data_IF_952116314594
#
_entry.id   IF_952116314594
#
_cell.length_a   1.000
_cell.length_b   1.000
_cell.length_c   1.000
_cell.angle_alpha   90.00
_cell.angle_beta   90.00
_cell.angle_gamma   90.00
#
_symmetry.space_group_name_H-M   'P 1'
#
loop_
_entity.id
_entity.type
_entity.pdbx_description
1 polymer ?
#
# COMPACT_ATOMS: atom_id res chain seq x y z
N UNK A 1 17.59 -22.67 -4.99
CA UNK A 1 16.93 -21.27 -4.50
C UNK A 1 18.32 -20.01 -5.08
N UNK A 2 17.91 -19.21 -5.65
CA UNK A 2 19.11 -18.54 -6.00
C UNK A 2 19.16 -17.64 -5.03
N UNK A 3 20.83 -17.37 -4.60
CA UNK A 3 20.98 -16.20 -3.77
C UNK A 3 21.02 -15.01 -4.69
N UNK A 4 19.76 -14.39 -4.28
CA UNK A 4 19.69 -12.87 -4.14
C UNK A 4 20.63 -11.87 -2.69
N UNK A 5 21.61 -11.47 -3.20
CA UNK A 5 22.56 -10.62 -2.44
C UNK A 5 22.25 -9.69 -1.65
N UNK A 6 21.02 -9.07 -1.88
CA UNK A 6 20.30 -8.03 -1.35
C UNK A 6 19.58 -8.65 -0.11
N UNK A 7 18.62 -9.95 -0.25
CA UNK A 7 18.09 -10.10 0.62
C UNK A 7 18.66 -11.00 2.23
N UNK A 8 18.76 -10.26 3.37
CA UNK A 8 19.32 -10.11 4.58
C UNK A 8 18.77 -11.22 5.57
N UNK A 9 17.15 -11.43 5.34
CA UNK A 9 16.57 -12.06 6.10
C UNK A 9 15.66 -12.68 5.43
N UNK A 10 15.03 -13.78 5.27
CA UNK A 10 13.68 -14.56 4.81
C UNK A 10 12.54 -15.10 6.26
N UNK A 11 11.53 -14.17 6.74
CA UNK A 11 10.44 -14.87 7.80
C UNK A 11 9.62 -15.78 6.79
N UNK A 12 9.44 -17.19 7.69
CA UNK A 12 8.48 -17.87 7.40
C UNK A 12 7.28 -17.73 8.11
N UNK A 13 6.20 -17.49 7.76
CA UNK A 13 4.44 -17.21 8.22
C UNK A 13 3.35 -18.08 7.96
N UNK A 14 2.38 -18.06 8.62
CA UNK A 14 1.33 -18.51 8.42
C UNK A 14 0.25 -17.63 7.47
N UNK A 15 -0.28 -17.64 6.07
CA UNK A 15 -1.24 -16.83 5.48
C UNK A 15 -2.76 -16.42 5.71
N UNK A 16 -2.21 -15.71 6.92
CA UNK A 16 -3.28 -15.16 7.90
C UNK A 16 -3.46 -13.76 7.36
N UNK A 17 -4.86 -13.59 6.74
CA UNK A 17 -4.87 -12.04 6.39
C UNK A 17 -4.44 -11.50 4.77
N UNK A 18 -3.55 -12.35 4.28
CA UNK A 18 -3.16 -12.64 2.71
C UNK A 18 -2.12 -11.66 3.12
N UNK A 19 -2.04 -10.62 2.08
CA UNK A 19 -0.44 -9.38 1.87
C UNK A 19 -0.77 -8.51 3.20
N UNK A 20 -1.77 -8.01 3.93
CA UNK A 20 -1.56 -7.31 4.90
C UNK A 20 -1.29 -8.13 6.21
N UNK A 21 -1.54 -9.01 6.60
CA UNK A 21 -0.96 -9.39 7.21
C UNK A 21 0.55 -9.65 7.24
N UNK A 22 0.90 -10.00 6.20
CA UNK A 22 2.65 -10.08 6.18
C UNK A 22 3.23 -8.63 6.26
N UNK A 23 2.37 -7.59 5.34
CA UNK A 23 2.89 -6.11 5.94
C UNK A 23 2.87 -5.92 7.73
N UNK A 24 1.70 -6.11 7.99
CA UNK A 24 1.82 -6.06 9.47
C UNK A 24 2.39 -7.23 10.08
N UNK A 25 3.06 -8.02 9.84
CA UNK A 25 4.53 -8.83 10.54
C UNK A 25 5.38 -7.88 10.27
N UNK A 26 6.04 -7.68 9.17
CA UNK A 26 7.34 -7.04 8.61
C UNK A 26 7.22 -5.52 9.55
N UNK A 27 6.30 -4.79 9.58
CA UNK A 27 5.81 -3.75 10.68
C UNK A 27 5.98 -3.87 12.23
N UNK A 28 5.90 -5.29 12.70
CA UNK A 28 6.36 -5.52 14.06
C UNK A 28 7.42 -5.87 14.14
N UNK A 29 7.89 -6.44 13.39
CA UNK A 29 9.60 -6.95 13.22
C UNK A 29 10.47 -5.62 13.27
N UNK A 30 9.94 -4.48 12.24
CA UNK A 30 10.49 -3.73 12.39
C UNK A 30 10.42 -2.15 13.49
N UNK A 31 9.65 -2.42 14.23
CA UNK A 31 8.99 -1.70 15.66
C UNK A 31 9.98 -2.67 16.92
N UNK A 32 10.05 -4.29 16.63
CA UNK A 32 10.91 -4.61 17.50
C UNK A 32 12.50 -4.22 17.63
N UNK A 33 12.74 -4.51 16.23
CA UNK A 33 14.10 -4.13 16.08
C UNK A 33 14.57 -1.99 16.42
N UNK A 34 13.85 -1.42 16.77
CA UNK A 34 13.79 -0.39 16.87
C UNK A 34 14.05 0.98 15.87
N UNK A 35 13.71 0.09 14.52
CA UNK A 35 13.91 0.81 13.06
C UNK A 35 12.91 1.52 12.78
N UNK A 36 13.82 2.87 12.85
CA UNK A 36 13.40 4.17 12.44
C UNK A 36 13.64 5.18 11.27
N UNK A 37 12.51 4.76 10.17
CA UNK A 37 12.69 5.17 8.69
C UNK A 37 11.94 4.70 8.10
N UNK A 38 12.01 5.16 6.81
CA UNK A 38 11.36 4.57 5.50
C UNK A 38 11.49 3.40 5.61
N UNK A 39 9.99 2.71 5.41
CA UNK A 39 9.63 1.37 5.05
C UNK A 39 9.03 0.91 3.40
N UNK A 40 9.64 0.22 2.71
CA UNK A 40 8.43 -0.41 1.84
C UNK A 40 8.16 -2.12 2.15
N UNK A 41 6.86 -2.27 1.96
CA UNK A 41 6.48 -3.23 2.19
C UNK A 41 5.42 -4.15 0.96
N UNK A 42 5.79 -4.57 0.22
CA UNK A 42 5.69 -5.07 -0.85
C UNK A 42 5.35 -6.53 -1.06
N UNK A 43 4.27 -7.09 -1.75
CA UNK A 43 3.74 -8.24 -1.96
C UNK A 43 4.86 -8.95 -2.83
N UNK A 44 5.81 -9.45 -2.66
CA UNK A 44 5.95 -10.63 -3.70
C UNK A 44 5.58 -10.90 -4.99
N UNK A 45 4.33 -10.79 -5.03
CA UNK A 45 3.88 -11.15 -6.69
C UNK A 45 4.33 -10.18 -7.07
N UNK A 46 4.61 -8.98 -7.14
CA UNK A 46 4.90 -8.06 -7.81
C UNK A 46 6.11 -8.23 -8.58
N UNK A 47 6.12 -7.56 -9.84
CA UNK A 47 7.53 -8.39 -11.09
C UNK A 47 7.84 -7.11 -10.88
N UNK A 48 9.17 -6.56 -10.99
CA UNK A 48 10.13 -5.26 -11.36
C UNK A 48 11.79 -5.32 -10.54
N UNK A 49 12.44 -4.64 -10.84
CA UNK A 49 11.73 -3.42 -11.65
C UNK A 49 11.43 -3.22 -12.92
N UNK A 50 11.14 -2.79 -13.44
CA UNK A 50 11.05 -1.97 -15.23
C UNK A 50 11.89 -1.27 -15.34
N UNK A 51 12.10 -0.20 -14.53
CA UNK A 51 13.21 1.30 -15.05
C UNK A 51 13.93 1.01 -13.79
N UNK A 52 15.38 1.20 -13.79
CA UNK A 52 16.48 1.85 -12.90
C UNK A 52 15.74 2.98 -12.00
N UNK A 53 16.50 2.86 -10.99
CA UNK A 53 15.63 3.66 -9.63
C UNK A 53 14.40 4.08 -9.64
N UNK A 54 13.43 2.45 -9.97
CA UNK A 54 11.93 2.70 -9.38
C UNK A 54 11.70 2.93 -7.88
N UNK A 55 12.26 2.20 -6.74
CA UNK A 55 12.67 2.29 -5.66
C UNK A 55 12.96 3.35 -5.06
N UNK A 56 13.73 4.43 -5.82
CA UNK A 56 13.66 6.31 -5.56
C UNK A 56 12.71 6.71 -5.91
N UNK A 57 11.97 6.91 -7.18
CA UNK A 57 11.00 6.98 -7.67
C UNK A 57 9.86 7.04 -6.20
N UNK A 58 9.67 5.84 -5.35
CA UNK A 58 8.70 5.72 -4.69
C UNK A 58 9.16 6.85 -3.63
N UNK A 59 10.43 7.08 -3.16
CA UNK A 59 11.03 7.95 -2.19
C UNK A 59 10.54 9.28 -2.27
N UNK A 60 10.94 9.66 -3.94
CA UNK A 60 10.50 11.15 -4.41
C UNK A 60 8.90 11.09 -4.45
N UNK A 61 8.55 10.11 -4.60
CA UNK A 61 6.80 10.19 -4.70
C UNK A 61 6.47 10.53 -2.81
N UNK A 62 7.24 10.09 -2.14
CA UNK A 62 6.47 9.96 -0.85
C UNK A 62 6.54 11.70 -0.43
N UNK A 63 7.98 11.99 -0.62
CA UNK A 63 8.53 13.03 -0.31
C UNK A 63 8.39 14.54 -1.25
N UNK A 64 7.77 14.32 -2.28
CA UNK A 64 7.09 15.04 -3.05
C UNK A 64 6.01 15.92 -2.48
N UNK A 65 5.30 15.99 -0.97
CA UNK A 65 4.97 16.91 -0.40
C UNK A 65 5.10 16.42 1.01
N UNK A 66 5.55 17.42 1.99
CA UNK A 66 5.73 17.23 3.48
C UNK A 66 4.83 16.35 4.44
N UNK A 67 3.42 16.26 3.98
CA UNK A 67 2.86 15.40 4.59
C UNK A 67 2.16 14.13 3.90
N UNK A 68 2.71 13.51 3.16
CA UNK A 68 2.48 12.62 2.32
C UNK A 68 2.32 11.22 3.79
N UNK A 69 1.53 11.08 3.85
CA UNK A 69 1.93 9.36 4.87
C UNK A 69 1.91 8.32 4.30
N UNK A 70 1.70 7.74 2.95
CA UNK A 70 1.11 6.72 2.35
C UNK A 70 1.41 7.04 0.67
N UNK A 71 2.55 6.33 0.16
CA UNK A 71 2.26 5.75 -1.29
C UNK A 71 2.00 4.27 -1.42
N UNK A 72 1.61 4.33 -2.98
CA UNK A 72 1.41 3.02 -3.57
C UNK A 72 1.51 3.22 -4.89
N UNK A 73 1.16 2.22 -5.58
CA UNK A 73 1.02 1.98 -6.87
C UNK A 73 -0.43 2.41 -7.03
N UNK A 74 -1.12 2.41 -6.69
CA UNK A 74 -2.82 3.20 -7.73
C UNK A 74 -3.54 3.39 -6.71
N UNK A 75 -4.50 4.27 -6.79
CA UNK A 75 -5.54 4.81 -5.34
C UNK A 75 -6.93 4.15 -6.39
N UNK A 76 -7.66 3.61 -5.52
CA UNK A 76 -9.58 3.41 -6.06
C UNK A 76 -9.59 5.33 -5.75
N UNK A 77 -10.39 5.27 -6.84
CA UNK A 77 -11.11 6.65 -6.76
C UNK A 77 -12.59 6.64 -7.50
N UNK A 78 -12.95 5.62 -7.27
CA UNK A 78 -15.01 5.53 -7.52
C UNK A 78 -15.37 5.26 -6.47
N UNK A 79 -16.58 6.49 -6.14
CA UNK A 79 -18.01 5.92 -5.40
C UNK A 79 -18.75 4.61 -6.67
N UNK A 80 -17.69 3.60 -6.01
CA UNK A 80 -19.45 2.43 -6.60
C UNK A 80 -20.36 2.21 -5.82
N UNK A 81 -21.26 3.57 -5.79
CA UNK A 81 -22.62 3.13 -5.35
C UNK A 81 -23.55 1.48 -6.11
N UNK A 82 -23.14 0.91 -6.55
CA UNK A 82 -23.62 -0.11 -7.57
C UNK A 82 -23.14 -1.47 -7.14
N UNK A 83 -22.14 -1.61 -5.84
CA UNK A 83 -21.26 -3.09 -6.14
C UNK A 83 -21.49 -3.43 -4.68
N UNK A 84 -21.58 -2.74 -3.47
CA UNK A 84 -21.69 -3.00 -1.91
C UNK A 84 -20.40 -2.88 -1.42
N UNK A 85 -19.65 -2.22 -1.88
CA UNK A 85 -18.07 -2.45 -1.87
C UNK A 85 -18.10 -0.51 -1.26
N UNK A 86 -17.05 -0.80 -0.16
CA UNK A 86 -17.04 0.66 0.54
C UNK A 86 -15.99 1.67 -0.99
N UNK A 87 -16.50 2.56 -0.96
CA UNK A 87 -16.55 4.33 -1.60
C UNK A 87 -15.26 4.66 -1.57
N UNK A 88 -14.41 4.64 -0.07
CA UNK A 88 -13.43 5.38 0.59
C UNK A 88 -12.66 5.66 -0.44
N UNK A 89 -11.72 6.65 -0.21
CA UNK A 89 -10.75 6.86 -0.92
C UNK A 89 -9.13 6.53 -0.09
N UNK A 90 -8.85 5.15 -0.87
CA UNK A 90 -7.70 4.33 -0.47
C UNK A 90 -6.70 4.10 -1.48
N UNK A 91 -5.34 4.06 -0.77
CA UNK A 91 -4.40 3.06 -1.98
C UNK A 91 -5.01 1.93 -2.23
N UNK A 92 -4.76 1.73 -3.48
CA UNK A 92 -4.95 -0.05 -3.88
C UNK A 92 -3.98 -0.41 -4.65
N UNK A 93 -2.78 -1.48 -3.53
CA UNK A 93 -1.16 -1.68 -3.96
C UNK A 93 -1.65 -2.87 -2.85
N UNK A 94 -0.28 -3.51 -3.96
CA UNK A 94 0.43 -4.83 -3.57
C UNK A 94 2.31 -4.13 -3.16
N UNK A 95 2.00 -2.78 -2.85
CA UNK A 95 3.28 -2.44 -2.92
C UNK A 95 3.25 -0.66 -1.81
N UNK A 96 3.44 -0.97 -0.40
CA UNK A 96 3.04 0.45 0.34
C UNK A 96 4.51 1.21 0.67
N UNK A 97 4.91 2.22 0.85
CA UNK A 97 5.71 3.04 0.84
C UNK A 97 5.11 4.17 2.23
N UNK A 98 6.20 3.99 3.00
CA UNK A 98 5.72 4.89 4.50
C UNK A 98 6.78 5.14 5.01
N UNK A 99 6.65 6.09 6.27
CA UNK A 99 7.91 6.06 7.29
C UNK A 99 7.40 5.51 8.30
N UNK A 100 7.84 4.81 9.26
CA UNK A 100 7.86 4.22 10.88
C UNK A 100 7.27 5.10 11.67
N UNK A 101 7.96 6.34 12.07
CA UNK A 101 6.99 7.15 12.45
C UNK A 101 5.85 7.62 12.44
N UNK A 102 5.63 7.63 11.14
CA UNK A 102 3.87 7.92 10.79
C UNK A 102 3.26 6.99 11.12
N UNK A 103 3.62 5.17 10.47
CA UNK A 103 3.00 4.23 10.98
C UNK A 103 2.39 3.96 12.38
N UNK A 104 3.11 4.19 13.43
CA UNK A 104 3.33 3.76 14.33
C UNK A 104 2.51 4.98 15.20
N UNK A 105 2.46 6.74 14.87
CA UNK A 105 1.41 7.30 15.29
C UNK A 105 -0.16 6.87 14.43
N UNK A 106 0.03 6.13 13.49
CA UNK A 106 -1.30 5.90 13.05
C UNK A 106 -2.39 4.58 13.42
N UNK A 107 -1.19 3.65 13.55
CA UNK A 107 -1.33 2.08 14.12
C UNK A 107 -0.98 1.74 15.18
N UNK A 108 -0.14 2.71 16.06
CA UNK A 108 0.60 1.79 17.55
C UNK A 108 1.42 0.50 16.78
N UNK A 109 1.11 -0.51 17.14
CA UNK A 109 1.94 -1.79 17.31
C UNK A 109 1.75 -2.67 16.34
N UNK A 110 0.12 -2.32 15.11
CA UNK A 110 -0.53 -3.46 14.17
C UNK A 110 -1.14 -2.38 13.22
N UNK A 111 -0.43 -2.80 12.02
CA UNK A 111 -1.16 -2.22 11.17
C UNK A 111 -2.62 -2.72 10.84
N UNK A 112 -2.80 -4.71 10.90
CA UNK A 112 -3.97 -4.94 11.44
C UNK A 112 -5.12 -4.22 12.29
N UNK A 113 -6.03 -3.85 11.83
CA UNK A 113 -7.66 -3.72 12.38
C UNK A 113 -7.97 -5.46 13.36
N UNK A 114 -8.65 -5.34 14.52
CA UNK A 114 -9.16 -6.50 15.05
C UNK A 114 -10.38 -7.40 14.53
N UNK A 115 -10.44 -6.83 13.15
CA UNK A 115 -11.49 -7.71 12.23
C UNK A 115 -10.98 -9.16 11.72
N UNK A 116 -11.59 -9.45 10.84
CA UNK A 116 -12.05 -10.51 10.31
C UNK A 116 -11.40 -10.47 8.77
N UNK A 117 -10.74 -11.29 8.43
CA UNK A 117 -10.14 -11.33 6.93
C UNK A 117 -9.95 -12.46 6.32
N UNK A 118 -11.29 -12.99 6.03
CA UNK A 118 -11.75 -14.40 5.55
C UNK A 118 -12.24 -14.20 3.63
N UNK A 119 -12.73 -13.43 3.79
CA UNK A 119 -13.17 -12.90 1.83
C UNK A 119 -11.93 -11.87 1.78
N UNK A 120 -12.20 -11.77 0.48
CA UNK A 120 -11.59 -11.03 -0.33
C UNK A 120 -11.95 -9.51 -0.53
N UNK A 121 -12.96 -9.07 0.41
CA UNK A 121 -13.67 -7.96 0.55
C UNK A 121 -13.37 -7.66 1.73
N UNK A 122 -13.20 -8.01 2.61
CA UNK A 122 -12.77 -8.20 4.11
C UNK A 122 -11.35 -7.68 4.06
N UNK A 123 -10.30 -8.36 2.97
CA UNK A 123 -8.89 -7.53 3.19
C UNK A 123 -9.28 -6.18 2.43
N UNK A 124 -9.66 -6.23 1.30
CA UNK A 124 -10.23 -4.82 0.84
C UNK A 124 -10.02 -3.52 2.35
N UNK A 125 -11.50 -4.00 2.36
CA UNK A 125 -12.13 -2.89 4.09
C UNK A 125 -11.36 -2.78 4.93
N UNK A 126 -11.38 -4.17 5.79
CA UNK A 126 -9.82 -3.98 6.66
C UNK A 126 -8.69 -4.21 6.44
N UNK A 127 -8.21 -3.85 5.60
CA UNK A 127 -7.08 -3.96 4.86
C UNK A 127 -6.55 -2.28 4.05
N UNK A 128 -6.76 -2.59 3.05
CA UNK A 128 -6.19 -1.36 2.02
C UNK A 128 -6.89 -0.22 2.83
N UNK A 129 -8.86 -0.21 2.39
CA UNK A 129 -8.99 0.89 3.38
C UNK A 129 -8.82 1.02 4.58
N UNK A 130 -8.75 0.37 5.39
CA UNK A 130 -8.42 0.74 7.08
C UNK A 130 -7.37 1.60 7.17
N UNK A 131 -6.15 1.08 6.00
CA UNK A 131 -4.77 1.41 6.01
C UNK A 131 -5.12 2.84 5.81
N UNK A 132 -5.44 2.99 4.55
CA UNK A 132 -5.15 4.37 3.99
C UNK A 132 -6.08 5.44 4.78
N UNK A 133 -7.61 5.03 5.48
CA UNK A 133 -8.50 6.19 6.50
C UNK A 133 -7.60 6.13 7.50
N UNK A 134 -6.79 4.93 8.02
CA UNK A 134 -6.16 5.48 9.37
C UNK A 134 -4.84 6.51 9.06
N UNK A 135 -4.51 6.47 8.15
CA UNK A 135 -3.39 7.41 7.80
C UNK A 135 -3.90 9.43 7.51
N UNK A 136 -5.23 8.80 6.53
CA UNK A 136 -6.25 10.08 6.59
C UNK A 136 -6.69 10.97 6.98
N UNK A 137 -7.16 10.18 8.71
CA UNK A 137 -7.67 10.57 9.86
C UNK A 137 -6.88 11.44 10.98
N UNK A 138 -5.65 10.58 10.29
CA UNK A 138 -4.57 11.61 11.40
C UNK A 138 -3.68 12.48 10.81
N UNK A 139 -4.25 12.95 9.39
CA UNK A 139 -3.92 14.45 9.37
C UNK A 139 -3.18 14.23 7.97
N UNK A 140 -2.42 13.08 7.91
CA UNK A 140 -1.69 12.85 6.53
C UNK A 140 -2.31 12.43 5.07
N UNK A 141 -1.25 12.55 4.11
CA UNK A 141 -2.15 12.70 2.89
C UNK A 141 -1.65 11.16 2.50
N UNK A 142 -2.16 10.90 0.79
CA UNK A 142 -2.08 9.92 0.40
C UNK A 142 -1.75 10.02 -1.34
N UNK A 143 -0.70 9.41 -1.92
CA UNK A 143 -0.78 9.67 -3.17
C UNK A 143 -0.45 8.48 -4.02
N UNK A 144 -0.36 8.11 -4.87
CA UNK A 144 0.11 6.86 -6.07
C UNK A 144 0.90 7.23 -7.26
N UNK A 145 1.83 6.05 -7.49
CA UNK A 145 2.65 6.12 -8.67
C UNK A 145 2.05 6.16 -9.85
N UNK A 146 0.96 5.83 -9.85
CA UNK A 146 -0.18 6.01 -11.52
C UNK A 146 -0.54 7.58 -11.91
N UNK A 147 -0.61 8.32 -10.52
CA UNK A 147 -0.87 9.62 -10.56
C UNK A 147 -0.04 10.62 -9.83
N UNK A 148 1.17 10.59 -10.23
CA UNK A 148 2.37 11.30 -9.05
C UNK A 148 2.52 12.47 -8.43
N UNK A 149 1.67 13.34 -9.63
CA UNK A 149 1.11 14.83 -8.82
C UNK A 149 0.19 14.82 -8.28
N UNK A 150 -0.98 13.90 -8.17
CA UNK A 150 -2.42 13.69 -7.36
C UNK A 150 -1.97 13.44 -5.86
N UNK A 151 -2.38 14.48 -5.14
CA UNK A 151 -1.92 14.20 -3.52
C UNK A 151 -3.52 14.05 -2.66
N UNK A 152 -3.54 13.49 -2.12
CA UNK A 152 -5.09 13.24 -1.57
C UNK A 152 -4.80 13.45 -0.07
N UNK A 153 -5.86 14.37 0.57
CA UNK A 153 -5.99 14.75 1.92
C UNK A 153 -7.03 14.62 2.43
N UNK A 154 -7.86 14.15 3.35
CA UNK A 154 -8.81 13.93 3.92
C UNK A 154 -10.15 15.54 3.76
N UNK A 155 -10.98 15.53 3.59
CA UNK A 155 -12.17 16.58 3.07
C UNK A 155 -11.29 17.39 2.07
N UNK A 156 -10.10 16.84 0.76
CA UNK A 156 -10.30 17.31 -0.31
C UNK A 156 -11.31 17.27 -1.47
N UNK A 157 -11.77 18.12 -2.43
CA UNK A 157 -12.71 17.16 -3.61
C UNK A 157 -11.86 16.29 -4.62
N UNK A 158 -12.10 15.32 -4.65
CA UNK A 158 -11.59 14.01 -5.34
C UNK A 158 -11.53 14.90 -6.81
N UNK A 159 -10.09 15.16 -7.36
CA UNK A 159 -10.19 15.62 -8.85
C UNK A 159 -10.42 14.76 -9.96
N UNK A 160 -10.90 13.30 -9.89
CA UNK A 160 -11.14 12.89 -11.33
C UNK A 160 -12.23 12.16 -11.29
N UNK A 161 -13.25 12.13 -12.11
CA UNK A 161 -14.47 11.82 -12.39
C UNK A 161 -14.52 10.56 -12.75
N UNK A 162 -13.55 9.73 -13.15
CA UNK A 162 -13.64 8.64 -14.45
C UNK A 162 -13.27 7.42 -13.13
N UNK A 163 -14.83 6.67 -13.95
CA UNK A 163 -14.84 5.21 -13.63
C UNK A 163 -13.50 4.37 -13.52
N UNK A 164 -12.23 4.04 -13.56
CA UNK A 164 -11.41 3.01 -14.08
C UNK A 164 -12.06 1.70 -13.81
N UNK A 165 -12.22 1.50 -14.90
CA UNK A 165 -12.93 -0.14 -15.31
C UNK A 165 -12.02 -0.68 -15.65
N UNK A 166 -10.93 -1.32 -14.71
CA UNK A 166 -9.67 -2.45 -14.65
C UNK A 166 -9.94 -3.79 -15.58
N UNK A 167 -11.08 -3.93 -16.54
CA UNK A 167 -11.37 -5.10 -17.20
C UNK A 167 -11.25 -4.13 -18.96
N UNK A 168 -10.13 -3.37 -18.87
CA UNK A 168 -10.02 -2.88 -20.29
C UNK A 168 -8.93 -3.63 -20.85
N UNK A 169 -9.03 -4.22 -21.82
CA UNK A 169 -7.98 -4.90 -22.61
C UNK A 169 -6.96 -4.65 -22.70
N UNK A 170 -6.24 -3.46 -22.52
CA UNK A 170 -4.66 -2.92 -22.63
C UNK A 170 -3.66 -3.59 -22.50
N UNK A 171 -2.84 -4.02 -22.71
CA UNK A 171 -2.11 -5.41 -22.82
C UNK A 171 -0.84 -4.81 -22.00
N UNK A 172 -0.75 -2.99 -22.33
CA UNK A 172 0.35 -2.39 -21.98
C UNK A 172 0.40 -2.09 -19.88
N UNK A 173 -0.74 -2.31 -19.77
CA UNK A 173 -0.79 -2.75 -18.11
C UNK A 173 -1.10 -3.39 -17.69
N UNK A 174 -1.47 -4.78 -18.52
CA UNK A 174 -1.33 -6.12 -17.54
C UNK A 174 0.18 -6.94 -17.08
N UNK A 175 1.28 -6.31 -17.51
CA UNK A 175 2.40 -6.54 -17.51
C UNK A 175 3.30 -6.80 -15.82
N UNK A 176 2.29 -7.32 -15.22
CA UNK A 176 2.66 -6.75 -13.53
C UNK A 176 2.00 -8.40 -13.00
N UNK A 177 2.51 -9.76 -12.60
CA UNK A 177 2.27 -10.31 -12.18
C UNK A 177 3.22 -12.00 -12.09
N UNK A 178 4.15 -12.12 -10.73
CA UNK A 178 4.51 -13.25 -10.60
C UNK A 178 5.69 -13.35 -9.22
N UNK A 179 5.43 -13.87 -8.28
CA UNK A 179 6.44 -14.70 -7.56
C UNK A 179 7.19 -13.52 -6.36
N UNK A 180 7.26 -14.39 -4.72
CA UNK A 180 7.47 -13.82 -3.56
C UNK A 180 8.91 -13.46 -3.16
N UNK A 181 8.97 -12.73 -3.05
CA UNK A 181 10.44 -12.13 -2.29
C UNK A 181 10.53 -10.58 -1.09
N UNK A 182 10.49 -11.06 -0.13
CA UNK A 182 10.71 -10.42 0.96
C UNK A 182 12.44 -9.52 1.04
#
# INVERSE_FOLDING_TARGET
MGNFEFISKIFIRENHALDIGAYDYGYKHCLNEGFSGRVMFINSSVSGPHSDGWLDKYEELFLSHSQIGLSGTTTNTSPAKDAGVSTQEHVQSWLLYSDMSILKDCFGDSLLSNASYKTKLDVIENGEIYISQKILNKGYGINCMAFPKLHFFKGDSWPYPFKFRWRGRDKSLQQFINTTIV
#
